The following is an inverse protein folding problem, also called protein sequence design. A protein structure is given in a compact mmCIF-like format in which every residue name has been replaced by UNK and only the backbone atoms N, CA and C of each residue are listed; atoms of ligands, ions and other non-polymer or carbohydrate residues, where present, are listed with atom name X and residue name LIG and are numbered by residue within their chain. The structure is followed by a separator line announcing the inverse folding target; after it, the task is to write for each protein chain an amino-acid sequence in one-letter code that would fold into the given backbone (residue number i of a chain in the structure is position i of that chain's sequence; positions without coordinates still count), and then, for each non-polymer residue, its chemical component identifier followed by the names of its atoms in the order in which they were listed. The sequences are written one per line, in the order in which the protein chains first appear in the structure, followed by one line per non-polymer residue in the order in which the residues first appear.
data_IF_032252874224
#
_entry.id   IF_032252874224
#
_cell.length_a   1.000
_cell.length_b   1.000
_cell.length_c   1.000
_cell.angle_alpha   90.00
_cell.angle_beta   90.00
_cell.angle_gamma   90.00
#
_symmetry.space_group_name_H-M   'P 1'
#
loop_
_entity.id
_entity.type
_entity.pdbx_description
1 polymer ?
#
# COMPACT_ATOMS: atom_id res chain seq x y z
N UNK A 1 -8.19 2.16 30.76
CA UNK A 1 -7.22 1.04 31.33
C UNK A 1 -7.23 -0.43 31.08
N UNK A 2 -8.83 -0.67 30.61
CA UNK A 2 -9.35 -2.19 30.66
C UNK A 2 -9.03 -2.00 28.94
N UNK A 3 -9.39 -1.21 28.35
CA UNK A 3 -9.07 -1.48 26.66
C UNK A 3 -7.27 -1.57 26.39
N UNK A 4 -6.37 -1.13 27.24
CA UNK A 4 -5.18 -1.13 26.72
C UNK A 4 -4.78 -2.53 27.37
N UNK A 5 -5.38 -2.94 28.54
CA UNK A 5 -4.87 -4.57 29.04
C UNK A 5 -5.54 -5.42 28.40
N UNK A 6 -6.13 -5.15 27.62
CA UNK A 6 -7.29 -6.22 26.02
C UNK A 6 -6.01 -6.18 25.18
N UNK A 7 -6.00 -5.33 24.76
CA UNK A 7 -4.60 -5.16 23.58
C UNK A 7 -3.71 -5.98 24.15
N UNK A 8 -3.15 -5.15 25.41
CA UNK A 8 -1.84 -6.02 25.71
C UNK A 8 -1.61 -7.86 25.75
N UNK A 9 -2.97 -8.29 25.87
CA UNK A 9 -3.20 -9.89 25.85
C UNK A 9 -3.49 -10.73 24.73
N UNK A 10 -2.94 -9.61 23.47
CA UNK A 10 -3.59 -10.48 22.11
C UNK A 10 -1.99 -11.32 22.04
N UNK A 11 -2.17 -12.80 21.61
CA UNK A 11 -1.12 -13.19 21.45
C UNK A 11 -0.53 -12.87 20.39
N UNK A 12 0.70 -12.67 20.28
CA UNK A 12 1.48 -12.10 18.78
C UNK A 12 2.18 -13.51 18.56
N UNK A 13 1.54 -14.01 17.42
CA UNK A 13 1.44 -15.04 16.78
C UNK A 13 2.98 -14.80 15.84
N UNK A 14 3.97 -15.50 16.61
CA UNK A 14 5.35 -15.81 15.33
C UNK A 14 5.10 -16.21 14.36
N UNK A 15 5.57 -15.23 13.27
CA UNK A 15 5.33 -15.28 11.81
C UNK A 15 7.05 -15.86 11.73
N UNK A 16 7.71 -16.41 11.02
CA UNK A 16 8.92 -16.71 10.56
C UNK A 16 9.27 -15.95 9.68
N UNK A 17 10.45 -15.25 10.05
CA UNK A 17 11.07 -14.34 8.97
C UNK A 17 11.48 -14.85 7.73
N UNK A 18 11.03 -14.33 6.85
CA UNK A 18 11.06 -14.62 5.15
C UNK A 18 12.40 -14.37 5.12
N UNK A 19 13.30 -15.56 4.73
CA UNK A 19 14.64 -15.64 4.25
C UNK A 19 14.78 -14.80 2.88
N UNK A 20 13.75 -14.86 2.37
CA UNK A 20 13.92 -14.56 0.70
C UNK A 20 13.63 -12.80 0.45
N UNK A 21 14.35 -12.79 -0.16
CA UNK A 21 14.43 -10.94 -0.08
C UNK A 21 13.27 -10.17 -0.24
N UNK A 22 12.55 -8.73 0.33
CA UNK A 22 11.98 -8.32 0.00
C UNK A 22 12.22 -7.25 -1.39
N UNK A 23 11.17 -6.84 -2.39
CA UNK A 23 11.52 -5.47 -2.85
C UNK A 23 10.51 -4.42 -2.48
N UNK A 24 10.82 -2.97 -3.11
CA UNK A 24 10.40 -2.08 -3.00
C UNK A 24 9.74 -1.38 -4.35
N UNK A 25 8.63 -1.26 -4.10
CA UNK A 25 8.08 0.04 -4.86
C UNK A 25 7.32 1.05 -4.46
N UNK A 26 7.35 2.06 -5.10
CA UNK A 26 6.18 3.53 -4.67
C UNK A 26 5.55 3.87 -5.93
N UNK A 27 4.54 4.14 -5.58
CA UNK A 27 2.93 4.80 -6.00
C UNK A 27 2.96 5.83 -5.13
N UNK A 28 2.33 7.18 -5.84
CA UNK A 28 1.68 8.15 -6.02
C UNK A 28 0.33 8.17 -6.45
N UNK A 29 -0.49 8.68 -5.88
CA UNK A 29 -2.02 8.78 -5.89
C UNK A 29 -2.80 10.27 -5.89
N UNK A 30 -2.68 10.46 -7.12
CA UNK A 30 -3.78 12.12 -7.01
C UNK A 30 -4.91 11.82 -6.47
N UNK A 31 -5.84 12.04 -5.20
CA UNK A 31 -7.50 11.99 -4.84
C UNK A 31 -7.78 13.19 -4.15
N UNK A 32 -9.19 13.25 -4.46
CA UNK A 32 -10.27 14.20 -3.81
C UNK A 32 -9.72 14.68 -2.16
N UNK A 33 -9.21 15.45 -1.72
CA UNK A 33 -9.07 15.85 -0.29
C UNK A 33 -10.18 15.02 1.30
N UNK A 34 -11.03 14.81 0.41
CA UNK A 34 -12.12 13.78 0.95
C UNK A 34 -12.00 12.53 1.15
N UNK A 35 -10.95 12.05 0.49
CA UNK A 35 -10.64 10.76 0.49
C UNK A 35 -9.63 10.38 1.58
N UNK A 36 -10.11 9.02 2.26
CA UNK A 36 -9.38 8.92 3.31
C UNK A 36 -8.07 7.78 2.96
N UNK A 37 -6.79 8.59 3.82
CA UNK A 37 -5.88 7.02 3.48
C UNK A 37 -6.09 5.76 3.62
N UNK A 38 -7.25 5.65 4.22
CA UNK A 38 -7.29 3.95 4.37
C UNK A 38 -7.86 3.58 3.38
N UNK A 39 -8.65 4.40 2.95
CA UNK A 39 -9.63 4.10 1.60
C UNK A 39 -8.38 3.80 0.39
N UNK A 40 -7.17 4.57 -0.02
CA UNK A 40 -6.60 3.87 -0.86
C UNK A 40 -5.44 2.68 -0.04
N UNK A 41 -5.55 2.93 1.21
CA UNK A 41 -4.46 1.81 1.56
C UNK A 41 -5.28 0.41 1.20
N UNK A 42 -6.53 0.08 1.78
CA UNK A 42 -7.19 -0.74 1.44
C UNK A 42 -7.54 -1.62 0.19
N UNK A 43 -7.62 -0.58 -0.45
CA UNK A 43 -7.51 -0.74 -2.23
C UNK A 43 -6.40 -1.36 -2.71
N UNK A 44 -5.13 -1.05 -2.44
CA UNK A 44 -4.17 -1.54 -2.70
C UNK A 44 -3.70 -2.55 -2.31
N UNK A 45 -3.83 -2.94 -1.24
CA UNK A 45 -3.88 -4.28 0.12
C UNK A 45 -4.84 -5.61 -0.82
N UNK A 46 -6.35 -4.87 -1.05
CA UNK A 46 -7.10 -6.29 -1.76
C UNK A 46 -6.58 -6.78 -3.50
N UNK A 47 -6.25 -5.31 -3.93
CA UNK A 47 -5.56 -5.97 -5.23
C UNK A 47 -3.94 -6.60 -5.80
N UNK A 48 -3.37 -6.46 -4.41
CA UNK A 48 -1.86 -6.65 -4.09
C UNK A 48 -1.91 -8.30 -4.12
N UNK A 49 -2.80 -8.85 -2.77
CA UNK A 49 -2.89 -10.01 -2.35
C UNK A 49 -1.65 -10.53 -1.50
N UNK A 50 -1.98 -11.66 -1.11
CA UNK A 50 -0.82 -12.34 -0.81
C UNK A 50 0.77 -11.92 -0.38
N UNK A 51 1.09 -11.68 -1.62
CA UNK A 51 2.61 -11.27 -2.07
C UNK A 51 2.96 -9.81 -1.56
N UNK A 52 2.45 -8.83 -1.01
CA UNK A 52 2.67 -8.17 -0.95
C UNK A 52 2.47 -8.36 0.52
N UNK A 53 3.43 -8.01 1.48
CA UNK A 53 3.56 -8.33 2.83
C UNK A 53 3.11 -6.62 3.69
N UNK A 54 3.49 -5.61 3.09
CA UNK A 54 3.11 -4.29 3.84
C UNK A 54 3.26 -3.35 2.51
N UNK A 55 1.96 -2.18 2.99
CA UNK A 55 1.70 -0.75 2.62
C UNK A 55 2.09 0.13 3.32
N UNK A 56 3.02 1.01 3.17
CA UNK A 56 3.38 2.50 4.16
C UNK A 56 2.70 3.59 3.52
N UNK A 57 2.19 4.46 3.95
CA UNK A 57 2.01 5.46 3.37
C UNK A 57 3.68 6.03 3.89
N UNK A 58 4.31 6.78 3.37
CA UNK A 58 5.48 7.98 3.36
C UNK A 58 5.32 9.57 3.23
N UNK A 59 4.30 9.98 2.27
CA UNK A 59 4.15 10.93 2.22
C UNK A 59 2.61 11.63 1.82
N UNK A 60 2.78 12.78 2.38
CA UNK A 60 0.75 13.50 2.09
C UNK A 60 1.73 14.61 1.99
N UNK A 61 1.20 15.55 0.36
CA UNK A 61 1.46 16.55 -0.14
C UNK A 61 0.06 17.18 -0.51
N UNK A 62 -0.07 18.15 -0.12
CA UNK A 62 -1.35 19.34 -0.21
C UNK A 62 -0.81 20.64 -1.05
N UNK A 63 -0.54 21.10 -2.18
CA UNK A 63 0.17 22.12 -2.47
C UNK A 63 0.03 22.70 -3.54
N UNK A 64 0.65 23.98 -3.96
CA UNK A 64 -0.30 25.10 -4.79
C UNK A 64 0.19 24.15 -6.49
N UNK A 65 1.21 23.15 -6.41
CA UNK A 65 1.12 22.24 -7.61
C UNK A 65 1.07 21.26 -7.59
N UNK A 66 -0.04 20.97 -6.99
CA UNK A 66 -1.08 19.84 -7.41
C UNK A 66 -2.66 20.51 -8.26
N UNK A 67 -3.34 19.37 -9.21
CA UNK A 67 -4.38 20.17 -9.65
C UNK A 67 -5.52 20.75 -8.89
N UNK A 68 -6.17 21.47 -9.30
CA UNK A 68 -7.31 21.97 -7.80
C UNK A 68 -7.88 20.81 -7.47
N UNK A 69 -8.07 20.97 -6.01
CA UNK A 69 -9.00 19.54 -5.61
C UNK A 69 -8.89 18.43 -4.97
N UNK A 70 -7.27 18.43 -5.39
CA UNK A 70 -6.41 16.83 -5.11
C UNK A 70 -5.30 17.29 -3.83
N UNK A 71 -5.05 15.81 -3.42
CA UNK A 71 -3.77 15.72 -2.31
C UNK A 71 -3.08 14.53 -3.05
N UNK A 72 -1.80 14.36 -2.89
CA UNK A 72 -0.85 13.57 -3.31
C UNK A 72 -0.78 12.53 -1.98
N UNK A 73 -0.61 11.79 -2.40
CA UNK A 73 -0.16 10.24 -1.31
C UNK A 73 0.42 9.22 -1.81
N UNK A 74 1.55 9.55 -1.25
CA UNK A 74 3.00 8.65 -1.95
C UNK A 74 3.11 7.05 -0.89
N UNK A 75 2.95 6.12 -1.39
CA UNK A 75 3.06 4.63 -0.61
C UNK A 75 4.21 3.81 -1.02
N UNK A 76 4.93 3.13 0.14
CA UNK A 76 5.76 1.74 -0.06
C UNK A 76 5.24 0.89 -0.11
N UNK A 77 5.43 -0.23 -1.53
CA UNK A 77 4.44 -1.14 -1.36
C UNK A 77 5.99 -2.52 -1.32
N UNK A 78 5.74 -3.22 -0.20
CA UNK A 78 7.00 -4.71 0.24
C UNK A 78 6.02 -5.15 -0.76
N UNK A 79 6.92 -5.71 -1.03
CA UNK A 79 6.80 -7.22 -1.96
C UNK A 79 7.46 -8.56 -1.27
N UNK A 80 7.12 -9.32 -1.14
CA UNK A 80 7.41 -10.43 -0.32
C UNK A 80 6.82 -11.78 -0.54
N UNK A 81 7.21 -12.98 -0.92
CA UNK A 81 6.86 -14.33 -0.92
C UNK A 81 7.46 -14.69 0.49
N UNK A 82 7.09 -15.94 0.87
CA UNK A 82 7.67 -16.90 1.90
C UNK A 82 8.62 -17.46 2.03
N UNK A 83 8.23 -18.27 0.65
CA UNK A 83 8.64 -19.66 0.07
C UNK A 83 9.64 -19.38 -1.09
N UNK A 84 9.71 -18.27 -1.36
CA UNK A 84 10.70 -18.09 -2.42
C UNK A 84 10.33 -16.60 -3.06
N UNK A 85 12.28 -16.58 -3.25
CA UNK A 85 12.18 -15.00 -4.41
C UNK A 85 11.33 -14.55 -5.30
N UNK A 86 10.79 -13.40 -5.63
CA UNK A 86 9.77 -12.93 -6.28
C UNK A 86 10.69 -12.38 -7.43
N UNK A 87 10.40 -12.68 -8.95
CA UNK A 87 11.02 -12.05 -9.81
C UNK A 87 10.57 -11.14 -10.49
N UNK A 88 11.22 -10.07 -11.15
CA UNK A 88 10.91 -8.65 -11.55
C UNK A 88 9.54 -8.97 -11.86
N UNK A 89 9.08 -9.57 -12.94
CA UNK A 89 8.09 -10.11 -13.43
C UNK A 89 6.82 -9.90 -13.12
N UNK A 90 6.64 -11.01 -11.75
CA UNK A 90 5.66 -11.06 -10.74
C UNK A 90 5.25 -9.72 -10.15
N UNK A 91 6.86 -9.57 -9.47
CA UNK A 91 6.41 -7.98 -9.07
C UNK A 91 5.64 -6.71 -9.73
N UNK A 92 6.02 -6.29 -11.36
CA UNK A 92 5.67 -5.85 -12.43
C UNK A 92 4.00 -6.60 -12.44
N UNK A 93 3.93 -7.37 -12.44
CA UNK A 93 2.41 -8.09 -12.70
C UNK A 93 1.50 -7.63 -11.44
N UNK A 94 1.95 -7.51 -10.25
CA UNK A 94 1.41 -6.98 -9.01
C UNK A 94 1.19 -5.58 -9.11
N UNK A 95 2.13 -4.98 -9.33
CA UNK A 95 2.28 -3.77 -9.71
C UNK A 95 0.91 -2.72 -10.63
N UNK A 96 0.68 -3.51 -11.46
CA UNK A 96 -0.35 -3.13 -12.58
C UNK A 96 -1.57 -3.31 -12.10
N UNK A 97 -1.80 -4.69 -11.22
CA UNK A 97 -2.90 -4.81 -11.04
C UNK A 97 -3.08 -3.54 -9.98
N UNK A 98 -2.74 -3.18 -8.98
CA UNK A 98 -2.76 -2.35 -8.06
C UNK A 98 -2.80 -0.60 -8.90
N UNK A 99 -2.09 -0.69 -9.89
CA UNK A 99 -2.77 0.67 -10.68
C UNK A 99 -3.86 0.40 -11.17
N UNK A 100 -4.05 -0.70 -12.10
CA UNK A 100 -5.78 -0.85 -12.57
C UNK A 100 -6.67 -0.47 -11.22
N UNK A 101 -6.66 -0.84 -10.65
CA UNK A 101 -7.56 -1.18 -9.29
C UNK A 101 -7.46 0.07 -8.74
N UNK A 102 -6.96 0.87 -8.91
CA UNK A 102 -7.02 2.54 -8.05
C UNK A 102 -7.22 3.54 -9.61
N UNK A 103 -6.84 2.75 -10.82
CA UNK A 103 -7.81 3.87 -11.98
C UNK A 103 -8.89 3.39 -12.16
N UNK A 104 -9.82 2.64 -11.67
CA UNK A 104 -11.40 2.36 -11.27
C UNK A 104 -11.71 3.47 -10.70
N UNK A 105 -11.09 4.19 -9.77
CA UNK A 105 -11.87 5.16 -9.26
C UNK A 105 -11.66 6.31 -10.20
N UNK A 106 -12.96 7.08 -10.77
CA UNK A 106 -13.03 8.08 -11.83
C UNK A 106 -12.02 9.44 -11.80
N UNK A 107 -12.15 9.46 -10.20
CA UNK A 107 -11.56 10.72 -9.78
C UNK A 107 -9.71 10.51 -9.36
N UNK A 108 -9.27 9.39 -9.11
CA UNK A 108 -8.21 8.89 -8.71
C UNK A 108 -7.38 8.80 -9.82
N UNK A 109 -5.61 9.76 -9.87
CA UNK A 109 -4.63 9.44 -11.12
C UNK A 109 -3.47 8.65 -10.23
N UNK A 110 -3.15 7.60 -10.77
CA UNK A 110 -1.45 7.18 -10.35
C UNK A 110 -0.79 8.12 -10.90
N UNK A 111 0.52 8.08 -10.39
CA UNK A 111 1.99 9.06 -10.75
C UNK A 111 2.27 7.87 -10.43
N UNK A 112 3.32 8.12 -11.69
CA UNK A 112 4.57 6.29 -11.74
C UNK A 112 5.81 6.79 -11.85
#
# INVERSE_FOLDING_TARGET
FEKLQRLSSEETIYQPISRYPAAVRDIAVLVPPEVRVEEVLNKIETAAGILVRDVDLFDIYEGEELPEGKKNLAFHIIYQAKDRTLSSKEIDEIQDKIIKALEEELEWEVRK
#
